data_IF_045423045999
#
_entry.id   IF_045423045999
#
_cell.length_a   1.000
_cell.length_b   1.000
_cell.length_c   1.000
_cell.angle_alpha   90.00
_cell.angle_beta   90.00
_cell.angle_gamma   90.00
#
_symmetry.space_group_name_H-M   'P 1'
#
loop_
_entity.id
_entity.type
_entity.pdbx_description
1 polymer ?
#
# COMPACT_ATOMS: atom_id res chain seq x y z
N UNK A 1 -7.84 20.92 -9.99
CA UNK A 1 -7.45 22.47 -9.69
C UNK A 1 -7.09 23.10 -9.02
N UNK A 2 -6.32 22.67 -8.31
CA UNK A 2 -5.38 23.25 -6.67
C UNK A 2 -3.89 23.75 -6.99
N UNK A 3 -3.28 22.52 -8.54
CA UNK A 3 -1.83 22.54 -8.55
C UNK A 3 -1.74 23.64 -10.20
N UNK A 4 -1.01 24.59 -9.78
CA UNK A 4 -0.54 25.50 -10.22
C UNK A 4 0.72 25.63 -11.82
N UNK A 5 1.58 26.04 -11.83
CA UNK A 5 2.79 25.49 -12.38
C UNK A 5 4.21 25.88 -12.55
N UNK A 6 4.01 26.08 -10.68
CA UNK A 6 5.27 25.92 -10.14
C UNK A 6 6.04 24.26 -10.23
N UNK A 7 7.48 24.64 -10.38
CA UNK A 7 8.27 23.37 -10.34
C UNK A 7 7.55 21.79 -9.54
N UNK A 8 7.12 21.91 -8.92
CA UNK A 8 6.97 21.03 -8.10
C UNK A 8 5.04 20.82 -8.53
N UNK A 9 4.85 21.67 -8.60
CA UNK A 9 3.07 21.40 -9.44
C UNK A 9 3.12 20.66 -10.25
N UNK A 10 4.25 20.76 -11.25
CA UNK A 10 4.61 20.16 -12.83
C UNK A 10 4.98 18.91 -12.15
N UNK A 11 6.05 18.54 -11.28
CA UNK A 11 6.57 17.55 -11.13
C UNK A 11 5.35 16.62 -10.47
N UNK A 12 4.64 16.77 -9.31
CA UNK A 12 3.38 16.00 -8.91
C UNK A 12 2.28 15.56 -10.22
N UNK A 13 2.20 16.48 -10.97
CA UNK A 13 1.02 16.39 -12.15
C UNK A 13 1.73 14.98 -13.37
N UNK A 14 3.12 15.12 -13.19
CA UNK A 14 4.01 14.09 -13.92
C UNK A 14 3.89 13.04 -13.57
N UNK A 15 3.89 12.88 -11.81
CA UNK A 15 4.56 11.43 -11.52
C UNK A 15 3.59 10.97 -10.22
N UNK A 16 2.46 11.65 -9.76
CA UNK A 16 2.25 11.32 -8.38
C UNK A 16 0.79 11.50 -8.32
N UNK A 17 0.22 12.48 -9.42
CA UNK A 17 -1.68 12.42 -9.51
C UNK A 17 -2.38 11.51 -9.90
N UNK A 18 -1.78 10.41 -10.65
CA UNK A 18 -2.61 9.17 -11.24
C UNK A 18 -2.89 8.14 -10.04
N UNK A 19 -2.27 8.45 -8.95
CA UNK A 19 -2.35 7.67 -7.58
C UNK A 19 -3.35 8.47 -6.56
N UNK A 20 -3.80 9.70 -6.90
CA UNK A 20 -4.35 10.28 -5.77
C UNK A 20 -5.89 10.12 -5.81
N UNK A 21 -6.52 9.47 -4.92
CA UNK A 21 -8.11 9.05 -5.33
C UNK A 21 -9.09 10.57 -5.43
N UNK A 22 -8.41 11.88 -5.41
CA UNK A 22 -9.04 12.62 -6.41
C UNK A 22 -9.07 12.66 -7.76
N UNK A 23 -8.30 12.30 -8.33
CA UNK A 23 -7.94 11.97 -10.00
C UNK A 23 -9.39 11.05 -10.34
N UNK A 24 -10.48 11.77 -11.05
CA UNK A 24 -11.39 10.97 -11.48
C UNK A 24 -11.30 9.99 -12.62
N UNK A 25 -11.73 9.05 -12.60
CA UNK A 25 -11.63 7.74 -13.49
C UNK A 25 -12.52 8.48 -15.34
N UNK A 26 -11.58 8.51 -16.16
CA UNK A 26 -12.26 8.86 -17.31
C UNK A 26 -12.68 7.70 -18.42
N UNK A 27 -12.61 6.21 -18.11
CA UNK A 27 -12.57 5.20 -19.07
C UNK A 27 -12.93 4.19 -18.36
N UNK A 28 -14.11 3.51 -18.63
CA UNK A 28 -14.38 2.48 -18.54
C UNK A 28 -13.72 1.34 -18.50
N UNK A 29 -13.48 0.35 -17.40
CA UNK A 29 -13.31 -0.79 -17.16
C UNK A 29 -12.60 -1.37 -16.18
N UNK A 30 -11.99 -2.05 -15.44
CA UNK A 30 -11.37 -3.25 -14.30
C UNK A 30 -10.68 -1.75 -13.87
N UNK A 31 -9.87 -2.30 -12.67
CA UNK A 31 -9.17 -1.87 -11.93
C UNK A 31 -7.93 -2.23 -12.37
N UNK A 32 -6.34 -1.59 -12.61
CA UNK A 32 -5.04 -2.03 -13.06
C UNK A 32 -4.52 -0.99 -12.63
N UNK A 33 -3.08 -1.24 -13.00
CA UNK A 33 -1.79 -0.52 -13.26
C UNK A 33 -1.87 0.29 -14.11
N UNK A 34 -2.59 0.87 -15.31
CA UNK A 34 -2.68 1.69 -16.33
C UNK A 34 -4.26 2.20 -15.85
N UNK A 35 -5.53 1.22 -15.55
CA UNK A 35 -7.02 1.74 -15.10
C UNK A 35 -6.77 2.35 -13.39
N UNK A 36 -7.07 3.30 -12.97
CA UNK A 36 -7.00 3.77 -12.08
C UNK A 36 -8.24 3.86 -11.64
N UNK A 37 -8.94 4.25 -10.64
CA UNK A 37 -10.01 4.46 -10.16
C UNK A 37 -10.08 6.58 -9.44
N UNK A 38 -11.26 6.58 -9.26
CA UNK A 38 -11.01 8.15 -8.15
C UNK A 38 -12.25 7.73 -7.74
N UNK A 39 -11.91 8.42 -5.77
CA UNK A 39 -13.04 7.96 -5.03
C UNK A 39 -13.29 6.86 -4.39
N UNK A 40 -14.28 6.43 -4.40
CA UNK A 40 -15.12 5.03 -4.13
C UNK A 40 -14.73 4.32 -5.05
N UNK A 41 -14.80 4.43 -6.58
CA UNK A 41 -14.78 3.78 -7.59
C UNK A 41 -12.69 3.28 -7.59
N UNK A 42 -11.86 3.46 -6.56
CA UNK A 42 -10.92 2.98 -6.80
C UNK A 42 -10.39 2.08 -5.98
N UNK A 43 -11.41 1.79 -4.99
CA UNK A 43 -11.62 0.68 -4.31
C UNK A 43 -12.69 -0.24 -4.79
N UNK A 44 -13.90 -0.15 -4.98
CA UNK A 44 -15.46 -0.76 -5.14
C UNK A 44 -15.85 -1.05 -6.43
N UNK A 45 -15.00 -0.95 -7.11
CA UNK A 45 -15.45 -1.10 -8.70
C UNK A 45 -14.69 -2.58 -9.03
N UNK A 46 -15.82 -3.23 -9.23
CA UNK A 46 -15.55 -4.68 -9.41
C UNK A 46 -16.48 -5.01 -10.63
N UNK A 47 -15.46 -5.59 -11.73
CA UNK A 47 -15.93 -6.04 -12.75
C UNK A 47 -15.94 -8.17 -13.01
N UNK A 48 -16.63 -8.58 -13.12
CA UNK A 48 -17.11 -10.04 -13.46
C UNK A 48 -15.86 -10.29 -14.25
N UNK A 49 -15.52 -11.61 -14.30
CA UNK A 49 -14.46 -12.25 -14.88
C UNK A 49 -15.14 -12.17 -16.88
N UNK A 50 -16.25 -12.98 -16.91
CA UNK A 50 -17.40 -12.29 -17.78
C UNK A 50 -16.88 -11.26 -19.06
N UNK A 51 -17.23 -10.31 -18.05
CA UNK A 51 -17.36 -8.85 -18.65
C UNK A 51 -15.73 -8.46 -18.84
N UNK A 52 -14.91 -8.21 -18.03
CA UNK A 52 -13.17 -8.37 -18.14
C UNK A 52 -12.66 -8.22 -20.02
N UNK A 53 -13.40 -9.16 -20.92
CA UNK A 53 -12.88 -9.88 -21.74
C UNK A 53 -13.13 -8.63 -23.03
N UNK A 54 -13.01 -7.49 -23.06
CA UNK A 54 -12.46 -6.69 -24.27
C UNK A 54 -13.55 -5.77 -24.96
N UNK A 55 -14.80 -5.91 -24.47
CA UNK A 55 -15.77 -5.37 -25.12
C UNK A 55 -16.08 -3.90 -24.22
N UNK A 56 -15.09 -3.44 -23.21
CA UNK A 56 -15.37 -2.21 -22.90
C UNK A 56 -13.92 -1.24 -23.86
N UNK A 57 -13.22 -1.30 -24.06
CA UNK A 57 -12.37 -1.07 -24.87
C UNK A 57 -12.69 -0.51 -26.26
N UNK A 58 -13.33 -0.81 -26.64
CA UNK A 58 -14.25 -0.65 -28.06
C UNK A 58 -15.58 0.25 -28.16
N UNK A 59 -16.37 0.19 -27.29
CA UNK A 59 -17.47 0.73 -27.43
C UNK A 59 -17.42 2.15 -27.77
N UNK A 60 -17.90 2.44 -28.67
CA UNK A 60 -18.36 3.69 -29.19
C UNK A 60 -19.64 3.82 -28.53
N UNK A 61 -19.63 5.04 -27.19
CA UNK A 61 -20.91 4.89 -26.51
C UNK A 61 -21.77 5.70 -27.92
N UNK A 62 -21.05 6.48 -28.64
CA UNK A 62 -23.06 6.71 -29.71
C UNK A 62 -23.74 5.74 -30.57
N UNK A 63 -22.83 4.29 -31.06
CA UNK A 63 -23.14 3.36 -31.83
C UNK A 63 -23.65 2.13 -31.55
N UNK A 64 -23.05 1.92 -30.09
CA UNK A 64 -23.16 0.74 -29.63
C UNK A 64 -24.15 0.45 -28.30
N UNK A 65 -25.37 0.08 -27.91
CA UNK A 65 -26.31 -0.27 -26.64
C UNK A 65 -25.61 -0.80 -25.86
N UNK A 66 -24.84 -1.80 -26.55
CA UNK A 66 -24.35 -3.14 -25.70
C UNK A 66 -23.44 -2.91 -24.54
N UNK A 67 -22.97 -1.60 -24.10
CA UNK A 67 -21.94 -1.47 -23.00
C UNK A 67 -23.45 -1.16 -21.84
N UNK A 68 -24.50 -1.23 -22.08
CA UNK A 68 -25.30 -1.28 -20.76
C UNK A 68 -25.53 -2.88 -20.52
N UNK A 69 -25.33 -3.48 -21.41
CA UNK A 69 -25.31 -5.34 -20.93
C UNK A 69 -24.85 -5.80 -19.57
N UNK A 70 -23.33 -4.76 -19.57
CA UNK A 70 -22.39 -5.80 -18.71
C UNK A 70 -22.14 -4.44 -17.49
N UNK A 71 -23.33 -4.53 -16.15
CA UNK A 71 -22.98 -3.43 -15.11
C UNK A 71 -22.10 -3.79 -13.99
N UNK A 72 -20.95 -3.29 -13.66
CA UNK A 72 -19.82 -3.51 -12.88
C UNK A 72 -20.62 -3.47 -11.21
N UNK A 73 -20.47 -4.17 -10.37
CA UNK A 73 -21.08 -4.17 -9.09
C UNK A 73 -19.87 -3.01 -8.62
N UNK A 74 -20.58 -2.08 -7.24
CA UNK A 74 -20.16 -1.45 -5.94
C UNK A 74 -19.72 -1.85 -4.82
N UNK A 75 -19.57 -2.78 -4.49
CA UNK A 75 -19.32 -3.73 -3.56
C UNK A 75 -18.02 -3.39 -2.35
N UNK A 76 -18.46 -4.51 -1.55
CA UNK A 76 -16.90 -4.91 -0.44
C UNK A 76 -16.03 -5.80 -0.78
N UNK A 77 -16.00 -6.34 -2.35
CA UNK A 77 -15.22 -7.29 -2.16
C UNK A 77 -13.94 -6.53 -2.69
N UNK A 78 -13.24 -5.78 -2.11
CA UNK A 78 -11.99 -5.14 -2.76
C UNK A 78 -10.59 -5.86 -2.63
N UNK A 79 -10.44 -6.76 -3.38
CA UNK A 79 -9.20 -7.44 -4.28
C UNK A 79 -7.56 -6.55 -3.89
N UNK A 80 -6.49 -7.75 -3.89
CA UNK A 80 -5.57 -6.80 -3.77
C UNK A 80 -5.01 -5.70 -5.01
N UNK A 81 -5.63 -6.32 -6.26
CA UNK A 81 -5.32 -5.70 -7.91
C UNK A 81 -6.12 -4.13 -7.20
N UNK A 82 -6.68 -3.70 -6.43
CA UNK A 82 -7.38 -2.21 -6.13
C UNK A 82 -5.91 -1.73 -5.52
N UNK A 83 -5.31 -1.86 -4.50
CA UNK A 83 -4.49 -1.19 -4.17
C UNK A 83 -3.00 -1.67 -4.88
N UNK A 84 -3.06 -2.61 -5.68
CA UNK A 84 -1.74 -3.12 -6.73
C UNK A 84 -1.33 -1.80 -7.96
N UNK A 85 -3.21 -1.27 -8.21
CA UNK A 85 -2.96 -0.20 -9.44
C UNK A 85 -1.79 1.12 -8.84
N UNK A 86 -2.26 1.64 -7.34
CA UNK A 86 -1.10 2.67 -7.12
C UNK A 86 -0.33 2.49 -6.21
N UNK A 87 0.09 1.12 -5.23
CA UNK A 87 0.99 0.61 -4.47
C UNK A 87 2.03 -0.44 -5.08
N UNK A 88 1.98 -0.71 -6.47
CA UNK A 88 2.78 -1.40 -6.77
C UNK A 88 4.11 -0.21 -7.46
N UNK A 89 4.35 1.06 -7.49
CA UNK A 89 5.24 2.03 -7.84
C UNK A 89 5.63 2.07 -6.28
N UNK A 90 6.28 3.88 -6.09
CA UNK A 90 6.81 4.12 -5.17
C UNK A 90 7.21 3.72 -4.07
N UNK A 91 7.05 3.16 -2.55
CA UNK A 91 7.22 1.98 -1.59
C UNK A 91 7.24 0.76 -1.76
N UNK A 92 6.89 0.50 -3.12
CA UNK A 92 7.04 -0.98 -4.07
C UNK A 92 5.79 -2.10 -2.78
N UNK A 93 4.47 -1.21 -2.36
CA UNK A 93 4.11 -2.06 -0.94
C UNK A 93 3.58 -3.04 -1.32
N UNK A 94 3.05 -3.39 -2.81
CA UNK A 94 1.72 -4.79 -3.33
C UNK A 94 2.90 -5.78 -3.31
N UNK A 95 4.10 -4.96 -4.32
CA UNK A 95 4.88 -5.96 -4.89
C UNK A 95 6.00 -6.73 -4.20
N UNK A 96 6.37 -5.95 -2.86
CA UNK A 96 7.41 -6.69 -1.50
C UNK A 96 6.13 -7.79 -0.77
N UNK A 97 4.70 -7.40 -0.59
CA UNK A 97 3.83 -8.06 -0.02
C UNK A 97 3.90 -9.33 -0.66
N UNK A 98 3.55 -9.23 -1.96
CA UNK A 98 4.24 -10.50 -3.05
C UNK A 98 5.58 -11.09 -2.97
N UNK A 99 6.59 -10.48 -2.59
CA UNK A 99 8.24 -11.02 -2.25
C UNK A 99 8.68 -10.41 -4.00
N UNK A 100 8.09 -9.39 -4.24
CA UNK A 100 8.57 -9.21 -5.59
C UNK A 100 9.33 -7.71 -5.46
N UNK A 101 10.96 -7.45 -5.96
CA UNK A 101 11.81 -6.28 -6.01
C UNK A 101 12.00 -6.25 -7.19
N UNK A 102 12.01 -4.49 -7.33
CA UNK A 102 12.28 -4.22 -8.64
C UNK A 102 13.86 -3.85 -8.68
N UNK A 103 14.33 -4.17 -10.22
CA UNK A 103 15.35 -4.13 -10.61
C UNK A 103 15.94 -3.02 -11.83
N UNK A 104 17.27 -2.71 -12.07
CA UNK A 104 17.62 -1.66 -12.89
C UNK A 104 17.87 -2.65 -14.54
N UNK A 105 16.83 -3.83 -14.20
CA UNK A 105 17.50 -4.51 -15.20
C UNK A 105 16.19 -4.49 -16.53
N UNK A 106 16.82 -4.15 -18.05
CA UNK A 106 16.31 -4.00 -19.05
C UNK A 106 15.60 -5.41 -19.54
N UNK A 107 14.14 -5.30 -19.74
CA UNK A 107 13.35 -6.75 -20.09
C UNK A 107 14.08 -7.43 -21.56
N UNK A 108 14.49 -6.70 -22.17
CA UNK A 108 15.43 -6.99 -23.42
C UNK A 108 16.55 -7.76 -23.35
N UNK A 109 16.98 -7.82 -21.94
CA UNK A 109 18.38 -8.13 -21.59
C UNK A 109 18.57 -9.10 -20.40
N UNK A 110 17.37 -9.81 -20.08
CA UNK A 110 16.84 -11.01 -19.07
C UNK A 110 17.60 -12.01 -19.03
N UNK A 111 18.96 -12.47 -18.35
CA UNK A 111 19.70 -13.55 -17.97
C UNK A 111 18.48 -14.74 -18.34
N UNK A 112 18.42 -15.84 -18.82
CA UNK A 112 17.42 -17.33 -19.34
C UNK A 112 17.57 -18.04 -17.28
N UNK A 113 18.05 -17.53 -16.71
CA UNK A 113 18.13 -18.08 -15.55
C UNK A 113 17.41 -18.21 -14.37
N UNK A 114 16.79 -16.57 -14.51
CA UNK A 114 15.77 -16.47 -12.90
C UNK A 114 14.17 -16.15 -13.60
N UNK A 115 13.60 -16.55 -12.46
CA UNK A 115 12.11 -15.90 -12.45
C UNK A 115 11.92 -14.26 -12.39
N UNK A 116 11.54 -13.54 -13.73
CA UNK A 116 11.27 -12.25 -13.95
C UNK A 116 9.87 -12.16 -13.43
N UNK A 117 9.40 -10.68 -12.95
CA UNK A 117 8.30 -10.23 -12.99
C UNK A 117 8.09 -9.11 -14.08
N UNK A 118 7.80 -8.85 -15.05
CA UNK A 118 7.79 -7.54 -15.88
C UNK A 118 6.23 -6.98 -15.57
N UNK A 119 6.70 -5.53 -14.88
CA UNK A 119 4.99 -4.73 -14.57
C UNK A 119 5.46 -3.51 -15.31
N UNK A 120 4.15 -2.81 -16.46
CA UNK A 120 4.53 -1.72 -17.46
C UNK A 120 5.21 -2.25 -18.47
N UNK A 121 5.38 -3.19 -19.04
CA UNK A 121 6.52 -3.92 -20.16
C UNK A 121 8.27 -3.11 -19.75
N UNK A 122 7.96 -2.68 -19.20
CA UNK A 122 9.11 -1.84 -18.92
C UNK A 122 10.30 -2.62 -17.52
N UNK A 123 9.26 -2.56 -16.63
CA UNK A 123 9.97 -2.62 -14.97
C UNK A 123 10.41 -4.01 -14.69
N UNK A 124 11.45 -4.37 -14.70
CA UNK A 124 11.70 -5.66 -14.41
C UNK A 124 11.93 -6.22 -12.73
N UNK A 125 11.19 -7.46 -12.23
CA UNK A 125 11.62 -7.85 -10.38
C UNK A 125 12.22 -8.82 -10.59
N UNK A 126 12.60 -8.94 -9.75
CA UNK A 126 13.14 -10.21 -9.10
C UNK A 126 12.53 -10.91 -7.77
N UNK A 127 12.64 -11.85 -7.21
CA UNK A 127 11.27 -12.62 -6.27
C UNK A 127 12.61 -12.94 -5.14
N UNK A 128 12.73 -12.66 -3.92
CA UNK A 128 13.19 -12.52 -2.66
C UNK A 128 12.45 -12.98 -1.76
N UNK A 129 11.28 -12.87 -1.18
CA UNK A 129 10.36 -13.77 -0.37
C UNK A 129 9.15 -12.66 0.02
N UNK A 130 8.06 -13.30 0.02
CA UNK A 130 6.93 -12.83 0.30
C UNK A 130 6.71 -12.91 1.46
N UNK A 131 5.34 -12.16 1.76
CA UNK A 131 5.34 -11.59 3.50
C UNK A 131 4.50 -12.80 4.00
N UNK A 132 4.58 -13.35 4.74
CA UNK A 132 3.61 -14.90 5.62
C UNK A 132 2.47 -14.55 5.20
N UNK A 133 1.46 -13.32 5.41
CA UNK A 133 0.35 -13.34 5.40
C UNK A 133 -0.02 -13.20 4.13
N UNK A 134 1.44 -12.72 2.46
CA UNK A 134 0.77 -12.97 1.88
C UNK A 134 0.83 -14.34 1.51
N UNK A 135 1.73 -15.84 2.17
CA UNK A 135 1.90 -16.93 1.49
C UNK A 135 0.51 -17.50 2.01
N UNK A 136 -0.44 -17.39 3.01
CA UNK A 136 -1.48 -17.60 4.00
C UNK A 136 -3.03 -16.81 3.12
N UNK A 137 -2.56 -16.20 1.95
CA UNK A 137 -3.43 -15.61 1.03
C UNK A 137 -4.52 -14.53 2.12
N UNK A 138 -3.95 -13.99 2.57
CA UNK A 138 -4.16 -12.50 3.22
C UNK A 138 -4.52 -11.64 1.74
N UNK A 139 -5.83 -10.92 1.65
CA UNK A 139 -5.98 -9.73 1.02
C UNK A 139 -4.97 -7.98 2.01
N UNK A 140 -5.10 -7.77 1.36
CA UNK A 140 -4.74 -5.92 2.00
C UNK A 140 -5.98 -5.67 2.70
N UNK A 141 -7.42 -5.85 2.63
CA UNK A 141 -8.48 -5.46 3.20
C UNK A 141 -8.64 -5.86 4.21
N UNK A 142 -7.87 -7.48 4.44
CA UNK A 142 -7.93 -8.14 5.59
C UNK A 142 -7.54 -7.75 6.71
N UNK A 143 -6.45 -6.82 6.53
CA UNK A 143 -5.59 -6.11 7.87
C UNK A 143 -6.07 -4.80 7.89
N UNK A 144 -6.22 -3.97 6.99
CA UNK A 144 -6.34 -2.68 6.79
C UNK A 144 -8.17 -2.48 6.91
N UNK A 145 -8.61 -1.51 7.40
CA UNK A 145 -9.94 -1.25 7.58
C UNK A 145 -10.12 0.03 6.69
N UNK A 146 -11.77 0.39 7.44
CA UNK A 146 -11.91 1.77 6.30
C UNK A 146 -11.65 2.86 7.22
N UNK A 147 -11.08 3.30 8.26
CA UNK A 147 -10.86 4.31 9.06
C UNK A 147 -9.74 4.40 8.49
N UNK A 148 -8.84 3.48 8.60
CA UNK A 148 -7.49 3.78 8.23
C UNK A 148 -7.31 4.03 6.48
N UNK A 149 -8.12 3.80 5.42
CA UNK A 149 -8.28 3.82 4.02
C UNK A 149 -9.25 4.84 3.95
N UNK A 150 -10.04 5.18 4.11
CA UNK A 150 -11.65 6.07 4.06
C UNK A 150 -11.32 7.62 4.38
N UNK A 151 -10.69 7.24 5.88
CA UNK A 151 -10.63 8.41 6.94
C UNK A 151 -11.72 7.91 8.34
N UNK A 152 -11.21 8.54 9.67
CA UNK A 152 -12.28 8.71 10.67
C UNK A 152 -12.63 10.14 11.18
N UNK A 153 -12.75 10.86 10.12
CA UNK A 153 -13.02 12.46 10.37
C UNK A 153 -11.73 13.27 11.06
N UNK A 154 -10.95 12.44 10.88
CA UNK A 154 -9.67 13.42 11.31
C UNK A 154 -8.91 13.18 10.26
N UNK A 155 -8.06 15.03 10.60
CA UNK A 155 -7.13 15.09 9.80
C UNK A 155 -5.48 14.66 10.47
N UNK A 156 -4.90 13.68 9.67
CA UNK A 156 -3.62 13.82 9.84
C UNK A 156 -2.33 14.02 9.73
N UNK A 157 -1.33 14.38 10.41
CA UNK A 157 -0.17 15.29 9.33
C UNK A 157 0.58 14.24 8.60
N UNK A 158 0.71 12.73 9.00
CA UNK A 158 1.09 11.82 8.53
C UNK A 158 0.41 10.47 8.37
N UNK A 159 0.71 10.19 7.48
CA UNK A 159 -0.20 8.58 7.03
C UNK A 159 -0.03 7.84 8.22
N UNK A 160 0.97 7.37 8.87
CA UNK A 160 1.16 6.25 9.91
C UNK A 160 0.20 6.88 11.21
N UNK A 161 0.00 8.17 11.37
CA UNK A 161 -0.78 8.72 12.21
C UNK A 161 -1.98 7.82 12.00
N UNK A 162 -2.67 7.76 11.18
CA UNK A 162 -4.31 7.46 10.79
C UNK A 162 -4.14 5.77 11.04
N UNK A 163 -3.03 5.33 10.78
CA UNK A 163 -3.05 3.79 10.69
C UNK A 163 -3.18 3.17 12.26
N UNK A 164 -4.50 2.16 12.65
CA UNK A 164 -5.24 2.05 13.47
C UNK A 164 -4.66 0.39 14.03
N UNK A 165 -4.49 -0.55 13.31
CA UNK A 165 -4.24 -1.80 13.46
C UNK A 165 -2.22 -2.67 13.44
N UNK A 166 -2.55 -2.55 14.71
CA UNK A 166 -1.20 -3.12 14.89
C UNK A 166 -1.16 -4.57 15.36
N UNK A 167 0.22 -5.61 15.04
CA UNK A 167 0.19 -6.77 15.10
C UNK A 167 -0.20 -7.56 16.39
N UNK A 168 0.09 -6.33 17.39
CA UNK A 168 -0.61 -7.04 18.99
C UNK A 168 -2.26 -6.73 18.61
N UNK A 169 -3.20 -6.56 17.81
CA UNK A 169 -4.56 -6.55 17.86
C UNK A 169 -4.86 -7.75 17.25
N UNK A 170 -3.94 -9.05 16.40
CA UNK A 170 -4.48 -9.95 16.13
C UNK A 170 -3.30 -11.09 16.67
N UNK A 171 -2.38 -10.59 16.87
CA UNK A 171 -1.30 -11.62 17.94
C UNK A 171 -1.28 -11.17 19.35
N UNK A 172 -2.36 -11.40 20.52
CA UNK A 172 -1.94 -11.02 21.78
C UNK A 172 -2.56 -12.43 22.11
N UNK A 173 -2.07 -12.16 23.63
CA UNK A 173 -1.95 -13.73 24.18
C UNK A 173 -4.12 -14.19 25.10
N UNK A 174 -4.68 -12.83 25.05
CA UNK A 174 -5.80 -12.92 25.99
C UNK A 174 -6.83 -12.26 24.83
N UNK A 175 -8.16 -12.61 24.87
CA UNK A 175 -8.85 -12.22 24.25
C UNK A 175 -9.40 -10.70 25.03
N UNK A 176 -8.85 -9.78 25.41
CA UNK A 176 -9.08 -8.69 26.24
C UNK A 176 -9.95 -7.77 26.02
N UNK A 177 -9.60 -7.46 24.87
CA UNK A 177 -10.31 -6.05 23.94
C UNK A 177 -11.15 -6.42 22.71
N UNK A 178 -12.06 -6.72 23.42
CA UNK A 178 -13.46 -7.19 22.74
C UNK A 178 -14.59 -6.11 22.88
N UNK A 179 -15.59 -6.54 21.70
CA UNK A 179 -16.84 -5.78 21.19
C UNK A 179 -18.27 -6.90 21.09
N UNK A 180 -19.25 -6.72 21.74
CA UNK A 180 -20.56 -7.34 20.73
C UNK A 180 -20.80 -6.02 19.96
N UNK A 181 -21.91 -7.23 19.05
CA UNK A 181 -22.54 -6.38 17.58
C UNK A 181 -23.08 -5.12 17.95
N UNK A 182 -23.93 -5.46 19.73
CA UNK A 182 -24.86 -4.18 20.09
C UNK A 182 -23.58 -3.40 20.24
N UNK A 183 -22.69 -3.16 20.41
CA UNK A 183 -21.71 -2.09 21.02
C UNK A 183 -20.72 -1.50 19.70
N UNK A 184 -21.43 -2.10 18.39
CA UNK A 184 -20.39 -1.32 17.39
C UNK A 184 -20.64 -0.36 16.79
N UNK A 185 -20.09 0.44 16.60
CA UNK A 185 -20.05 2.08 16.18
C UNK A 185 -20.96 1.59 14.31
N UNK A 186 -21.51 2.89 14.10
CA UNK A 186 -22.40 2.65 13.24
C UNK A 186 -21.62 1.88 11.44
N UNK A 187 -20.74 2.17 10.92
CA UNK A 187 -20.01 1.70 10.31
C UNK A 187 -19.68 0.22 10.41
N UNK A 188 -18.93 0.09 11.53
CA UNK A 188 -18.68 -0.84 11.89
C UNK A 188 -20.05 -1.90 11.66
N UNK A 189 -21.20 -1.38 12.02
CA UNK A 189 -22.33 -2.26 11.84
C UNK A 189 -23.08 -2.33 10.62
N UNK A 190 -22.66 -1.50 10.04
CA UNK A 190 -23.14 -1.64 8.19
C UNK A 190 -22.06 -2.58 7.87
N UNK A 191 -21.06 -2.43 7.75
CA UNK A 191 -20.33 -3.24 7.01
C UNK A 191 -19.55 -5.10 7.29
N UNK A 192 -20.21 -5.17 8.76
CA UNK A 192 -20.54 -6.33 9.19
C UNK A 192 -21.78 -7.27 8.94
N UNK A 193 -23.04 -6.30 8.61
CA UNK A 193 -24.14 -6.70 8.22
C UNK A 193 -24.13 -6.61 6.45
N UNK A 194 -23.51 -6.08 5.94
CA UNK A 194 -23.25 -6.42 4.56
C UNK A 194 -22.50 -7.93 4.39
N UNK A 195 -21.35 -7.64 5.33
CA UNK A 195 -20.48 -9.11 5.13
C UNK A 195 -21.36 -10.56 5.24
N UNK A 196 -22.13 -10.88 6.16
CA UNK A 196 -22.18 -11.56 7.49
C UNK A 196 -24.14 -11.88 7.32
N UNK A 197 -24.36 -13.08 7.38
CA UNK A 197 -25.67 -13.05 7.35
C UNK A 197 -26.40 -13.21 9.09
N UNK A 198 -25.38 -14.09 9.87
CA UNK A 198 -25.60 -13.98 11.13
C UNK A 198 -24.18 -13.12 11.91
N UNK A 199 -24.61 -12.07 12.89
CA UNK A 199 -23.50 -11.88 13.53
C UNK A 199 -24.10 -11.12 14.97
N UNK A 200 -25.31 -11.52 15.79
CA UNK A 200 -25.85 -11.41 16.60
C UNK A 200 -25.25 -11.73 18.07
N UNK A 201 -24.50 -12.89 17.95
CA UNK A 201 -23.68 -13.48 18.99
C UNK A 201 -22.34 -12.88 18.87
N UNK A 202 -21.77 -12.89 17.64
CA UNK A 202 -20.69 -12.64 17.32
C UNK A 202 -19.64 -11.41 18.56
N UNK A 203 -18.42 -12.25 19.15
CA UNK A 203 -17.70 -11.09 19.62
C UNK A 203 -16.41 -10.55 18.86
N UNK A 204 -16.10 -9.54 18.67
CA UNK A 204 -15.08 -8.83 17.57
C UNK A 204 -14.18 -8.53 18.69
N UNK A 205 -12.71 -8.61 18.57
CA UNK A 205 -11.49 -8.07 18.22
C UNK A 205 -12.26 -6.58 17.93
N UNK A 206 -11.31 -5.82 19.52
CA UNK A 206 -10.51 -4.56 18.91
C UNK A 206 -9.20 -4.13 18.94
N UNK A 207 -9.15 -3.02 18.18
CA UNK A 207 -7.87 -1.86 17.61
C UNK A 207 -7.58 -1.21 19.47
N UNK A 208 -6.36 -1.53 19.81
CA UNK A 208 -5.42 -1.27 21.51
C UNK A 208 -5.61 0.57 21.40
N UNK A 209 -5.79 1.14 19.82
CA UNK A 209 -4.85 2.26 20.12
C UNK A 209 -6.44 3.53 19.53
N UNK A 210 -7.60 2.82 19.04
CA UNK A 210 -9.02 3.68 18.96
C UNK A 210 -9.68 2.92 19.09
N UNK A 211 -10.26 1.65 19.66
CA UNK A 211 -11.11 0.68 20.18
C UNK A 211 -12.29 0.15 18.84
N UNK A 212 -11.35 0.42 17.33
CA UNK A 212 -12.18 -0.11 16.43
C UNK A 212 -12.30 -1.48 16.13
N UNK A 213 -13.64 -1.90 15.75
CA UNK A 213 -13.98 -3.55 15.53
C UNK A 213 -13.35 -4.07 14.51
N UNK A 214 -12.08 -5.19 14.80
CA UNK A 214 -11.93 -6.07 13.98
C UNK A 214 -13.20 -6.91 13.23
N UNK A 215 -14.10 -6.42 11.96
CA UNK A 215 -14.97 -6.86 12.06
C UNK A 215 -14.85 -7.93 11.68
N UNK A 216 -14.05 -8.86 10.52
CA UNK A 216 -13.32 -9.92 10.37
C UNK A 216 -12.90 -11.05 11.55
N UNK A 217 -13.11 -10.42 12.97
CA UNK A 217 -12.69 -11.34 13.92
C UNK A 217 -13.53 -11.77 14.72
N UNK A 218 -13.51 -13.09 15.16
CA UNK A 218 -14.17 -13.87 16.02
C UNK A 218 -13.71 -14.94 17.40
N UNK A 219 -13.98 -13.98 18.89
CA UNK A 219 -13.97 -14.67 19.62
C UNK A 219 -14.55 -16.06 20.15
N UNK A 220 -14.11 -17.45 20.08
CA UNK A 220 -14.91 -18.70 20.39
C UNK A 220 -14.33 -19.66 21.70
N UNK A 221 -14.58 -19.79 22.78
CA UNK A 221 -14.03 -20.36 23.81
C UNK A 221 -12.62 -20.31 23.88
N UNK A 222 -12.43 -18.57 24.03
CA UNK A 222 -11.02 -18.24 24.46
C UNK A 222 -10.11 -18.15 23.12
N UNK A 223 -10.51 -18.97 22.50
CA UNK A 223 -9.62 -18.84 21.08
C UNK A 223 -10.32 -17.57 20.01
N UNK A 224 -9.31 -16.85 19.04
CA UNK A 224 -9.24 -16.17 18.26
C UNK A 224 -9.36 -16.17 17.06
N UNK A 225 -10.49 -16.14 16.22
CA UNK A 225 -10.13 -16.28 14.74
C UNK A 225 -10.33 -14.83 14.12
N UNK A 226 -9.71 -15.15 13.08
CA UNK A 226 -9.75 -14.36 11.83
C UNK A 226 -10.44 -14.64 10.36
N UNK A 227 -11.45 -13.86 9.99
CA UNK A 227 -12.27 -14.51 8.83
C UNK A 227 -11.44 -13.52 7.73
N UNK A 228 -10.74 -14.26 6.18
CA UNK A 228 -10.80 -13.64 5.24
C UNK A 228 -11.97 -12.69 4.78
N UNK A 229 -11.95 -11.55 4.47
CA UNK A 229 -12.74 -11.01 4.10
C UNK A 229 -13.72 -10.77 2.36
N UNK A 230 -12.65 -11.55 1.48
CA UNK A 230 -12.93 -12.24 0.23
C UNK A 230 -12.76 -13.61 -0.22
N UNK A 231 -12.77 -14.65 0.87
CA UNK A 231 -12.43 -15.88 0.93
C UNK A 231 -12.48 -16.85 2.06
N UNK A 232 -13.13 -17.83 1.85
CA UNK A 232 -14.15 -18.73 2.90
C UNK A 232 -12.73 -19.09 3.66
N UNK A 233 -11.55 -18.50 4.35
CA UNK A 233 -10.80 -18.60 4.79
C UNK A 233 -10.87 -18.97 5.88
N UNK A 234 -10.65 -19.34 7.36
CA UNK A 234 -10.26 -19.08 8.84
C UNK A 234 -9.45 -19.03 9.30
N UNK A 235 -8.37 -18.45 9.76
CA UNK A 235 -7.33 -18.26 10.68
C UNK A 235 -7.43 -18.33 11.84
N UNK A 236 -6.60 -19.08 12.62
CA UNK A 236 -6.66 -19.41 13.95
C UNK A 236 -5.53 -17.98 14.38
N UNK A 237 -5.89 -17.27 15.25
CA UNK A 237 -4.38 -15.82 15.43
C UNK A 237 -3.78 -16.90 16.62
N UNK A 238 -2.68 -16.38 16.45
CA UNK A 238 -1.59 -17.17 17.49
C UNK A 238 -1.05 -16.05 18.58
N UNK A 239 -0.56 -16.58 19.88
CA UNK A 239 0.15 -15.59 20.10
C UNK A 239 1.43 -15.29 19.79
N UNK A 240 2.09 -14.25 20.49
CA UNK A 240 3.57 -13.87 19.96
C UNK A 240 3.86 -15.22 21.07
N UNK A 241 5.31 -15.64 20.48
CA UNK A 241 6.24 -16.35 20.74
C UNK A 241 6.77 -15.71 22.42
N UNK A 242 7.28 -16.78 23.28
CA UNK A 242 7.54 -15.89 24.97
C UNK A 242 8.83 -15.04 24.41
N UNK A 243 9.98 -15.08 23.54
CA UNK A 243 10.63 -14.27 23.69
C UNK A 243 10.25 -12.84 23.24
N UNK A 244 8.89 -12.84 22.49
CA UNK A 244 8.48 -11.60 22.17
C UNK A 244 8.58 -10.87 23.18
N UNK A 245 7.98 -11.27 24.22
CA UNK A 245 7.15 -10.79 25.50
C UNK A 245 7.68 -10.38 26.46
N UNK A 246 9.04 -11.48 26.39
CA UNK A 246 10.00 -11.47 27.48
C UNK A 246 10.35 -10.30 27.80
N UNK A 247 10.63 -9.87 29.88
CA UNK A 247 11.86 -9.38 29.94
C UNK A 247 10.80 -7.48 29.59
N UNK A 248 11.60 -6.66 29.56
CA UNK A 248 11.45 -5.12 28.87
C UNK A 248 12.21 -4.59 28.06
N UNK A 249 13.35 -5.63 27.55
CA UNK A 249 14.23 -4.79 26.81
C UNK A 249 14.17 -4.54 25.71
N UNK A 250 13.20 -4.99 25.12
CA UNK A 250 12.59 -4.74 23.56
C UNK A 250 11.33 -3.93 23.53
N UNK A 251 10.93 -3.32 24.51
CA UNK A 251 9.86 -2.71 24.61
C UNK A 251 9.25 -1.81 23.97
N UNK A 252 10.92 -0.97 23.36
CA UNK A 252 10.29 -0.05 22.39
C UNK A 252 10.78 -0.44 20.60
N UNK A 253 10.73 -1.80 20.95
CA UNK A 253 10.99 -2.55 19.21
C UNK A 253 10.09 -2.74 18.80
N UNK A 254 9.38 -2.35 17.58
CA UNK A 254 8.48 -2.41 16.83
C UNK A 254 8.37 -4.07 16.34
N UNK A 255 7.75 -4.49 16.29
CA UNK A 255 7.08 -5.90 15.71
C UNK A 255 8.20 -6.06 14.23
N UNK A 256 7.63 -4.93 13.50
CA UNK A 256 8.82 -5.01 12.11
C UNK A 256 10.04 -4.94 11.83
N UNK A 257 10.20 -4.39 12.76
CA UNK A 257 11.84 -4.19 13.44
C UNK A 257 12.44 -5.67 13.22
N UNK A 258 11.82 -6.33 14.17
CA UNK A 258 12.43 -7.65 14.42
C UNK A 258 11.82 -8.47 13.06
N UNK A 259 10.81 -8.54 12.30
CA UNK A 259 9.99 -9.16 11.70
C UNK A 259 9.59 -8.79 10.25
N UNK A 260 10.38 -8.10 9.49
CA UNK A 260 10.22 -7.74 8.30
C UNK A 260 12.18 -8.22 7.50
N UNK A 261 12.30 -8.93 6.79
CA UNK A 261 12.52 -9.76 6.14
C UNK A 261 13.73 -8.89 5.37
N UNK A 262 13.44 -7.87 4.75
CA UNK A 262 13.99 -6.99 3.84
C UNK A 262 13.11 -5.69 3.36
N UNK A 263 13.43 -4.41 3.21
CA UNK A 263 13.16 -3.64 2.85
C UNK A 263 13.95 -3.29 1.51
N UNK A 264 12.66 -2.66 0.48
CA UNK A 264 13.46 -1.80 -0.79
C UNK A 264 14.37 -0.54 -0.28
N UNK A 265 14.90 -0.26 -0.90
CA UNK A 265 15.83 0.62 -1.01
C UNK A 265 16.53 1.46 -2.30
N UNK A 266 16.13 2.80 -2.39
CA UNK A 266 16.76 3.37 -3.75
C UNK A 266 17.47 4.26 -3.59
N UNK A 267 18.54 4.26 -4.27
CA UNK A 267 19.86 5.35 -3.87
C UNK A 267 20.15 6.08 -4.77
N UNK A 268 20.50 7.25 -5.02
CA UNK A 268 20.77 8.08 -6.08
C UNK A 268 20.07 8.51 -7.17
N UNK A 269 18.80 9.14 -6.35
CA UNK A 269 17.55 9.34 -7.35
C UNK A 269 17.86 10.69 -7.84
N UNK A 270 17.99 11.00 -9.34
CA UNK A 270 18.42 12.15 -9.66
C UNK A 270 17.30 13.21 -10.68
N UNK A 271 16.55 14.09 -10.35
CA UNK A 271 15.12 14.58 -11.12
C UNK A 271 15.84 16.08 -11.81
N UNK A 272 15.80 15.65 -13.30
CA UNK A 272 16.13 16.76 -14.01
C UNK A 272 14.48 17.43 -15.19
N UNK A 273 14.44 18.22 -15.22
CA UNK A 273 13.27 19.01 -16.18
C UNK A 273 13.95 18.85 -17.62
N UNK A 274 13.07 17.87 -18.52
CA UNK A 274 13.81 18.02 -19.67
C UNK A 274 12.57 18.03 -20.64
N UNK A 275 12.76 19.73 -21.49
CA UNK A 275 11.39 19.95 -22.35
C UNK A 275 11.49 19.36 -23.91
N UNK A 276 11.95 18.05 -23.84
CA UNK A 276 12.30 17.89 -25.43
C UNK A 276 11.14 16.40 -25.29
N UNK A 277 11.20 15.82 -23.43
CA UNK A 277 10.97 14.40 -22.65
C UNK A 277 9.17 14.71 -23.45
N UNK A 278 9.09 13.26 -24.27
CA UNK A 278 7.14 13.42 -24.04
C UNK A 278 6.67 12.77 -22.54
N UNK A 279 5.83 13.82 -22.13
CA UNK A 279 4.98 14.21 -20.67
C UNK A 279 3.66 13.63 -20.68
N UNK A 280 3.31 13.48 -19.65
CA UNK A 280 2.11 13.27 -19.52
C UNK A 280 1.30 14.36 -18.37
N UNK A 281 0.25 15.25 -18.27
CA UNK A 281 -0.27 16.01 -17.17
C UNK A 281 -1.41 14.88 -16.88
N UNK A 282 -1.05 14.50 -15.82
CA UNK A 282 -2.53 13.38 -14.79
C UNK A 282 -3.03 14.33 -14.14
N UNK A 283 -3.26 15.12 -14.16
CA UNK A 283 -5.01 15.72 -13.90
C UNK A 283 -5.61 16.28 -14.60
N UNK A 284 -4.99 16.77 -16.28
CA UNK A 284 -5.94 16.93 -17.26
C UNK A 284 -6.09 15.21 -18.11
N UNK A 285 -5.30 14.40 -18.06
CA UNK A 285 -5.37 12.99 -18.70
C UNK A 285 -4.96 13.24 -20.32
N UNK A 286 -3.87 14.37 -20.17
CA UNK A 286 -3.68 14.62 -21.98
C UNK A 286 -1.56 15.03 -21.75
N UNK A 287 -1.32 13.90 -22.97
CA UNK A 287 0.18 13.98 -23.38
C UNK A 287 0.40 15.63 -23.32
N UNK A 288 1.89 15.83 -23.05
CA UNK A 288 2.10 17.15 -23.24
C UNK A 288 3.67 16.56 -23.20
N UNK A 289 4.23 17.88 -24.37
CA UNK A 289 6.07 17.95 -23.91
C UNK A 289 6.38 18.69 -22.65
N UNK A 290 7.50 17.81 -22.50
CA UNK A 290 8.28 18.24 -21.19
C UNK A 290 8.36 17.78 -20.11
N UNK A 291 8.73 17.01 -19.91
CA UNK A 291 9.06 15.95 -18.64
C UNK A 291 9.93 16.24 -17.46
N UNK A 292 9.58 15.87 -16.34
CA UNK A 292 11.21 15.61 -14.86
C UNK A 292 10.89 14.31 -15.26
N UNK A 293 12.33 13.70 -15.47
CA UNK A 293 12.95 12.72 -15.52
C UNK A 293 13.57 11.81 -14.20
N UNK A 294 13.43 10.92 -13.99
CA UNK A 294 14.07 10.32 -12.64
C UNK A 294 15.16 9.53 -13.37
N UNK A 295 16.11 9.76 -12.56
CA UNK A 295 17.29 8.68 -12.98
C UNK A 295 17.72 8.10 -11.76
N UNK A 296 17.95 6.61 -11.89
CA UNK A 296 18.31 6.19 -10.86
C UNK A 296 19.55 5.45 -9.97
N UNK A 297 20.21 5.95 -9.30
CA UNK A 297 21.21 5.10 -9.03
C UNK A 297 21.55 4.00 -8.53
N UNK A 298 20.94 3.07 -7.70
CA UNK A 298 20.56 2.12 -6.89
C UNK A 298 19.36 1.45 -6.06
N UNK A 299 18.94 0.30 -6.98
CA UNK A 299 17.91 -0.66 -6.21
C UNK A 299 18.46 -1.50 -5.64
N UNK A 300 17.73 -1.71 -4.28
CA UNK A 300 18.53 -2.90 -3.39
C UNK A 300 17.40 -3.34 -2.17
N UNK A 301 17.45 -4.29 -2.40
CA UNK A 301 16.49 -5.24 -0.93
C UNK A 301 17.33 -5.58 0.36
N UNK A 302 16.94 -5.69 1.20
CA UNK A 302 18.29 -6.30 2.37
C UNK A 302 17.49 -5.65 3.53
N UNK A 303 17.89 -6.02 4.69
CA UNK A 303 17.67 -5.75 6.10
C UNK A 303 16.69 -4.34 6.59
N UNK A 304 15.77 -4.06 7.25
CA UNK A 304 15.86 -2.55 6.69
C UNK A 304 16.72 -1.63 8.01
N UNK A 305 17.28 -0.69 7.88
CA UNK A 305 17.85 -0.29 8.69
C UNK A 305 16.73 0.15 9.62
N UNK A 306 17.33 0.50 10.69
CA UNK A 306 16.46 0.94 12.31
C UNK A 306 16.70 2.51 12.78
N UNK A 307 15.72 2.90 12.84
CA UNK A 307 15.55 4.12 13.90
C UNK A 307 14.94 4.32 14.88
N UNK A 308 15.22 5.84 15.26
CA UNK A 308 14.09 5.56 17.01
C UNK A 308 13.20 6.97 16.21
N UNK A 309 12.02 6.47 16.44
CA UNK A 309 11.11 7.66 16.03
C UNK A 309 10.53 7.88 17.45
N UNK A 310 10.40 9.34 17.76
CA UNK A 310 9.81 9.67 19.22
C UNK A 310 8.98 10.88 18.48
N UNK A 311 7.30 10.05 19.53
CA UNK A 311 6.42 10.93 18.88
C UNK A 311 5.97 11.77 20.45
N UNK A 312 5.23 12.17 21.26
CA UNK A 312 4.31 12.81 22.30
C UNK A 312 4.05 11.28 23.22
N UNK A 313 4.09 10.09 22.47
CA UNK A 313 3.12 8.98 23.36
C UNK A 313 4.76 8.27 23.58
N UNK A 314 5.87 8.66 23.53
CA UNK A 314 6.87 7.70 23.78
C UNK A 314 8.06 7.81 22.51
N UNK A 315 8.84 7.15 22.25
CA UNK A 315 10.07 5.95 21.38
C UNK A 315 9.27 4.84 21.07
N UNK A 316 9.58 4.37 19.37
CA UNK A 316 9.50 3.27 19.40
C UNK A 316 10.83 2.98 17.90
N UNK A 317 11.29 2.10 18.19
CA UNK A 317 12.56 1.34 17.07
C UNK A 317 11.71 0.98 15.91
N UNK A 318 11.85 1.34 14.85
CA UNK A 318 11.13 0.98 13.76
C UNK A 318 12.08 1.21 12.49
N UNK A 319 11.59 -0.17 11.30
CA UNK A 319 12.26 0.23 10.19
C UNK A 319 12.52 1.20 9.46
N UNK A 320 13.21 2.00 8.91
CA UNK A 320 13.33 3.33 8.05
C UNK A 320 14.38 2.94 6.69
N UNK A 321 13.92 3.35 5.61
CA UNK A 321 14.36 3.26 4.48
C UNK A 321 14.65 4.75 4.18
N UNK A 322 15.54 4.72 2.92
CA UNK A 322 15.63 6.14 2.42
C UNK A 322 14.64 6.14 1.35
N UNK A 323 13.63 7.13 1.75
CA UNK A 323 12.40 7.32 1.21
C UNK A 323 12.90 8.22 -0.44
N UNK A 324 14.13 8.98 -0.05
CA UNK A 324 13.97 10.11 -1.39
C UNK A 324 15.40 10.67 -0.68
N UNK A 325 16.56 9.87 -1.65
CA UNK A 325 17.95 10.72 -1.68
C UNK A 325 18.55 11.25 -2.85
N UNK A 326 17.76 11.89 -2.95
CA UNK A 326 17.62 13.31 -4.09
C UNK A 326 18.62 14.20 -4.36
N UNK A 327 19.06 14.53 -5.36
CA UNK A 327 19.24 15.59 -6.22
C UNK A 327 18.45 16.30 -7.35
N UNK A 328 18.08 17.40 -7.00
CA UNK A 328 17.36 18.06 -8.18
C UNK A 328 17.93 19.41 -8.61
N UNK A 329 18.08 19.30 -9.87
CA UNK A 329 18.72 20.53 -10.83
C UNK A 329 17.16 21.61 -11.38
N UNK A 330 16.90 22.80 -10.16
CA UNK A 330 16.40 23.60 -10.65
C UNK A 330 16.52 24.37 -11.47
N UNK A 331 17.26 24.52 -11.86
CA UNK A 331 17.97 25.33 -13.25
C UNK A 331 17.52 24.71 -14.76
N UNK A 332 17.35 23.56 -14.80
CA UNK A 332 17.13 22.66 -15.88
C UNK A 332 15.71 22.83 -15.89
N UNK A 333 14.31 23.35 -15.22
CA UNK A 333 13.08 23.95 -15.20
C UNK A 333 13.00 25.85 -15.54
N UNK A 334 13.43 26.61 -14.42
CA UNK A 334 13.58 27.47 -14.60
C UNK A 334 14.26 28.69 -15.53
N UNK A 335 15.31 27.47 -15.88
CA UNK A 335 16.75 28.25 -16.73
C UNK A 335 17.41 29.41 -16.03
N UNK A 336 17.05 30.25 -14.71
CA UNK A 336 18.07 31.02 -14.08
C UNK A 336 19.32 29.71 -13.73
N UNK A 337 20.40 30.15 -13.96
CA UNK A 337 21.86 29.55 -13.93
C UNK A 337 22.18 30.10 -12.44
N UNK A 338 21.33 30.41 -11.58
CA UNK A 338 21.74 31.27 -9.98
C UNK A 338 20.73 29.86 -9.36
N UNK A 339 19.89 29.43 -9.59
CA UNK A 339 19.03 27.85 -9.08
C UNK A 339 20.22 27.30 -8.34
N UNK A 340 20.14 26.95 -7.33
CA UNK A 340 21.28 25.66 -7.06
C UNK A 340 20.93 24.35 -6.92
N UNK A 341 21.84 23.16 -7.02
CA UNK A 341 21.24 22.01 -7.29
C UNK A 341 20.78 21.94 -5.74
N UNK A 342 19.64 21.50 -5.55
CA UNK A 342 19.35 20.81 -4.13
C UNK A 342 19.74 19.28 -3.68
N UNK A 343 20.41 19.19 -2.76
CA UNK A 343 20.63 17.88 -2.34
C UNK A 343 19.66 17.33 -1.18
N UNK A 344 18.96 16.85 -1.28
CA UNK A 344 18.76 16.10 0.39
C UNK A 344 18.76 14.30 0.53
N UNK A 345 18.78 14.00 1.86
CA UNK A 345 18.90 12.91 2.16
C UNK A 345 17.92 12.93 3.02
N UNK A 346 17.03 11.85 2.86
CA UNK A 346 15.97 11.94 3.77
C UNK A 346 15.32 10.27 3.78
N UNK A 347 15.44 10.17 4.99
CA UNK A 347 15.03 8.50 5.55
C UNK A 347 13.33 8.69 6.48
N UNK A 348 12.12 7.93 5.49
CA UNK A 348 10.93 7.58 6.15
C UNK A 348 11.17 6.55 6.86
N UNK A 349 10.19 6.73 7.80
CA UNK A 349 9.63 5.12 8.66
C UNK A 349 8.77 4.51 6.98
N UNK A 350 8.97 3.16 7.33
CA UNK A 350 8.28 1.93 7.09
C UNK A 350 7.97 0.94 7.34
N UNK A 351 6.71 0.35 6.59
CA UNK A 351 5.90 -1.18 7.24
C UNK A 351 6.34 -1.39 5.94
N UNK A 352 7.16 -2.74 5.68
CA UNK A 352 8.12 -2.85 4.17
C UNK A 352 7.25 -4.18 3.59
N UNK A 353 5.86 -4.54 4.45
CA UNK A 353 5.22 -5.81 3.78
C UNK A 353 6.19 -6.67 3.59
N UNK A 354 7.05 -7.08 4.48
CA UNK A 354 7.59 -8.19 4.10
C UNK A 354 8.22 -9.21 5.14
N UNK A 355 7.24 -9.25 5.92
CA UNK A 355 7.22 -9.78 7.39
C UNK A 355 7.56 -11.54 7.29
N UNK A 356 8.27 -12.19 8.20
CA UNK A 356 8.50 -13.26 8.10
C UNK A 356 8.38 -13.83 9.38
N UNK A 357 8.26 -15.07 9.31
CA UNK A 357 7.67 -16.12 10.55
C UNK A 357 8.86 -15.98 11.64
N UNK A 358 10.24 -15.49 11.20
CA UNK A 358 11.28 -15.91 12.35
C UNK A 358 11.89 -14.42 11.72
N UNK A 359 12.23 -13.63 12.97
CA UNK A 359 12.87 -12.77 13.38
C UNK A 359 13.83 -12.67 13.13
N UNK A 360 14.57 -11.37 13.23
CA UNK A 360 16.44 -10.72 12.83
C UNK A 360 16.75 -11.47 14.29
N UNK A 361 17.94 -11.76 14.04
CA UNK A 361 19.20 -12.60 15.23
C UNK A 361 19.37 -11.36 15.84
N UNK A 362 19.76 -11.73 17.20
CA UNK A 362 20.43 -10.39 18.18
C UNK A 362 21.53 -9.77 17.64
N UNK A 363 22.72 -10.94 16.92
CA UNK A 363 23.77 -10.10 16.41
C UNK A 363 23.18 -9.69 15.09
N UNK A 364 22.54 -9.96 14.89
CA UNK A 364 22.19 -8.70 12.96
C UNK A 364 21.97 -7.26 13.27
N UNK A 365 20.97 -7.53 14.62
CA UNK A 365 19.97 -6.27 15.04
C UNK A 365 21.20 -5.30 15.90
N UNK A 366 21.68 -5.98 17.21
CA UNK A 366 22.71 -5.25 17.67
C UNK A 366 24.14 -5.11 16.91
#
# INVERSE_FOLDING_TARGET
DELHHSPADEHLKNMCVTCHLGNPKRETGPITNESRGGGCLACHLNYNEADSSLSHLTIDRKNHPDYLKNHPSIDLKVGNNHCFGCHNRSGRISTNYEGWHETLLNPDELPTKHSYRIIDQTRVFTYIQDDVHHKLKMDCIDCHNSYELMGDDTRYAHQEQQVDIACADCHRNKADRTVTYAQLDQESALIAGLRYANIANRVFLTTEKRNKALINTEVRNDTMWMHGKNRDTVYVLRPPNAVCTYGKAHHEVSCNACHSAWAPSCIGCHNAYDENEPGYDMVKNLEKQGSWVEFVGEYNAGLPVLGIRKTASGQEIIPVVPGMVLTIDLASYTKDQHDSLLFKRLFAPAAPHTTAAKGRSCVSCH
#
